data_IF_302651833242
#
_entry.id   IF_302651833242
#
_cell.length_a   1.000
_cell.length_b   1.000
_cell.length_c   1.000
_cell.angle_alpha   90.00
_cell.angle_beta   90.00
_cell.angle_gamma   90.00
#
_symmetry.space_group_name_H-M   'P 1'
#
loop_
_entity.id
_entity.type
_entity.pdbx_description
1 polymer ?
#
# COMPACT_ATOMS: atom_id res chain seq x y z
N UNK A 1 19.15 16.20 -13.33
CA UNK A 1 18.04 16.50 -14.21
C UNK A 1 17.24 17.52 -14.05
N UNK A 2 17.16 18.31 -15.01
CA UNK A 2 16.49 19.30 -14.92
C UNK A 2 14.97 19.36 -14.52
N UNK A 3 14.26 19.45 -13.82
CA UNK A 3 12.61 19.23 -13.83
C UNK A 3 11.92 20.69 -14.89
N UNK A 4 11.76 19.60 -16.03
CA UNK A 4 11.08 21.02 -16.91
C UNK A 4 9.49 21.08 -16.39
N UNK A 5 9.21 22.05 -16.77
CA UNK A 5 7.56 22.05 -16.65
C UNK A 5 7.15 21.14 -17.80
N UNK A 6 7.37 20.77 -18.60
CA UNK A 6 7.07 20.05 -19.60
C UNK A 6 7.10 18.53 -19.52
N UNK A 7 8.04 17.43 -18.47
CA UNK A 7 7.80 16.85 -17.50
C UNK A 7 6.58 16.93 -16.50
N UNK A 8 6.55 18.08 -16.09
CA UNK A 8 5.35 18.01 -14.94
C UNK A 8 3.87 17.49 -16.33
N UNK A 9 3.66 18.65 -16.84
CA UNK A 9 2.49 18.82 -17.37
C UNK A 9 2.38 17.88 -18.63
N UNK A 10 3.06 17.35 -19.06
CA UNK A 10 2.78 15.84 -20.12
C UNK A 10 1.65 14.91 -20.06
N UNK A 11 1.21 14.69 -18.95
CA UNK A 11 0.22 13.78 -18.58
C UNK A 11 -1.18 14.52 -18.96
N UNK A 12 -0.69 16.07 -19.23
CA UNK A 12 -2.55 16.59 -18.51
C UNK A 12 -3.51 16.55 -19.38
N UNK A 13 -3.33 15.93 -20.97
CA UNK A 13 -4.18 15.28 -21.85
C UNK A 13 -4.92 14.07 -21.21
N UNK A 14 -4.29 13.05 -20.71
CA UNK A 14 -4.38 12.41 -20.04
C UNK A 14 -4.65 11.87 -18.79
N UNK A 15 -4.49 12.76 -17.89
CA UNK A 15 -5.36 12.96 -16.67
C UNK A 15 -6.62 13.59 -16.61
N UNK A 16 -7.06 14.56 -17.75
CA UNK A 16 -7.98 15.50 -18.08
C UNK A 16 -9.15 13.93 -18.66
N UNK A 17 -8.77 13.19 -19.58
CA UNK A 17 -9.61 12.07 -19.92
C UNK A 17 -9.58 11.13 -18.60
N UNK A 18 -8.69 10.69 -18.19
CA UNK A 18 -8.77 9.87 -17.04
C UNK A 18 -9.90 10.65 -15.77
N UNK A 19 -9.98 12.25 -15.58
CA UNK A 19 -11.01 12.60 -14.84
C UNK A 19 -12.38 12.45 -15.57
N UNK A 20 -12.62 12.76 -16.67
CA UNK A 20 -14.03 13.01 -17.43
C UNK A 20 -14.49 11.35 -16.97
N UNK A 21 -13.65 10.07 -17.45
CA UNK A 21 -13.92 9.18 -17.11
C UNK A 21 -14.70 8.74 -15.84
N UNK A 22 -13.56 8.88 -14.64
CA UNK A 22 -13.67 8.94 -13.59
C UNK A 22 -14.98 9.83 -12.95
N UNK A 23 -15.75 10.60 -13.22
CA UNK A 23 -16.71 11.49 -13.31
C UNK A 23 -17.76 10.46 -13.45
N UNK A 24 -17.84 10.12 -14.92
CA UNK A 24 -19.14 9.08 -15.38
C UNK A 24 -19.34 8.02 -14.60
N UNK A 25 -18.48 7.25 -14.28
CA UNK A 25 -18.04 5.94 -13.73
C UNK A 25 -19.16 6.82 -12.18
N UNK A 26 -18.23 7.77 -11.61
CA UNK A 26 -18.75 8.07 -9.93
C UNK A 26 -20.39 8.19 -10.03
N UNK A 27 -20.60 8.49 -11.32
CA UNK A 27 -22.48 8.96 -11.23
C UNK A 27 -22.78 8.19 -11.48
N UNK A 28 -22.26 7.47 -12.37
CA UNK A 28 -23.23 5.40 -12.63
C UNK A 28 -23.22 4.90 -11.67
N UNK A 29 -21.92 4.96 -10.47
CA UNK A 29 -22.30 3.67 -9.97
C UNK A 29 -23.52 4.72 -8.63
N UNK A 30 -23.28 6.07 -8.25
CA UNK A 30 -24.37 6.85 -7.37
C UNK A 30 -25.67 6.35 -7.57
N UNK A 31 -26.00 6.59 -9.08
CA UNK A 31 -27.27 6.12 -9.46
C UNK A 31 -27.84 4.69 -9.47
N UNK A 32 -26.57 3.65 -9.44
CA UNK A 32 -26.91 2.35 -9.16
C UNK A 32 -27.03 2.46 -8.30
N UNK A 33 -26.64 2.65 -7.45
CA UNK A 33 -27.04 2.56 -5.70
C UNK A 33 -27.98 3.27 -5.31
N UNK A 34 -28.62 4.02 -6.11
CA UNK A 34 -30.04 4.66 -5.76
C UNK A 34 -29.78 5.75 -4.71
N UNK A 35 -28.66 6.47 -4.96
CA UNK A 35 -28.10 7.70 -4.35
C UNK A 35 -28.13 8.78 -5.65
N UNK A 36 -29.27 8.69 -5.73
CA UNK A 36 -29.32 10.00 -7.06
C UNK A 36 -29.31 11.38 -6.74
N UNK A 37 -29.62 11.89 -5.45
CA UNK A 37 -29.36 13.54 -4.80
C UNK A 37 -27.73 13.27 -4.56
N UNK A 38 -26.97 12.64 -4.86
CA UNK A 38 -25.47 12.45 -4.49
C UNK A 38 -24.31 12.09 -5.65
N UNK A 39 -25.26 11.67 -6.87
CA UNK A 39 -24.15 10.75 -7.83
C UNK A 39 -23.53 12.16 -8.33
N UNK A 40 -23.73 13.23 -8.31
CA UNK A 40 -22.88 13.98 -8.82
C UNK A 40 -22.04 14.30 -8.25
N UNK A 41 -21.96 14.77 -6.85
CA UNK A 41 -20.91 15.04 -6.18
C UNK A 41 -19.67 13.73 -6.07
N UNK A 42 -19.95 12.48 -6.44
CA UNK A 42 -19.18 11.23 -6.03
C UNK A 42 -18.68 11.25 -7.27
N UNK A 43 -19.31 11.84 -8.98
CA UNK A 43 -18.66 11.48 -9.71
C UNK A 43 -18.05 12.84 -9.60
N UNK A 44 -18.09 14.10 -9.01
CA UNK A 44 -16.94 15.32 -8.70
C UNK A 44 -16.33 14.69 -7.84
N UNK A 45 -16.45 14.43 -6.78
CA UNK A 45 -15.22 13.49 -5.99
C UNK A 45 -13.79 12.61 -6.61
N UNK A 46 -14.35 11.93 -7.38
CA UNK A 46 -13.65 10.64 -7.82
C UNK A 46 -12.88 11.36 -8.86
N UNK A 47 -13.62 12.35 -9.71
CA UNK A 47 -12.66 12.76 -11.00
C UNK A 47 -11.62 13.92 -10.16
N UNK A 48 -12.02 14.58 -8.99
CA UNK A 48 -11.00 15.78 -8.38
C UNK A 48 -9.88 14.91 -7.66
N UNK A 49 -10.44 13.86 -6.72
CA UNK A 49 -9.11 12.95 -6.06
C UNK A 49 -8.43 12.33 -6.74
N UNK A 50 -8.74 11.98 -8.49
CA UNK A 50 -8.03 11.36 -9.18
C UNK A 50 -6.65 12.07 -9.57
N UNK A 51 -7.30 13.60 -9.80
CA UNK A 51 -6.31 14.46 -10.31
C UNK A 51 -5.19 15.20 -9.56
N UNK A 52 -6.08 14.92 -8.27
CA UNK A 52 -5.29 15.39 -6.98
C UNK A 52 -4.03 14.16 -6.29
N UNK A 53 -4.37 13.53 -6.77
CA UNK A 53 -3.69 12.02 -6.19
C UNK A 53 -2.58 11.89 -7.45
N UNK A 54 -2.41 11.96 -8.65
CA UNK A 54 -1.83 11.69 -9.78
C UNK A 54 -0.85 12.96 -9.42
N UNK A 55 -1.32 14.36 -9.60
CA UNK A 55 -0.54 15.17 -9.02
C UNK A 55 0.44 15.54 -8.19
N UNK A 56 -0.10 14.79 -6.75
CA UNK A 56 0.74 14.75 -5.35
C UNK A 56 1.74 13.55 -5.62
N UNK A 57 1.60 12.66 -6.16
CA UNK A 57 2.64 11.66 -6.08
C UNK A 57 3.12 11.69 -7.02
N UNK A 58 3.17 12.42 -8.31
CA UNK A 58 3.96 12.52 -9.46
C UNK A 58 5.12 13.72 -8.94
N UNK A 59 5.20 14.74 -8.05
CA UNK A 59 5.26 15.89 -7.33
C UNK A 59 6.32 15.18 -6.64
N UNK A 60 5.86 14.41 -5.70
CA UNK A 60 6.56 13.57 -4.94
C UNK A 60 7.69 13.10 -5.36
N UNK A 61 7.30 12.12 -6.13
CA UNK A 61 8.60 11.01 -6.67
C UNK A 61 9.77 11.75 -7.73
N UNK A 62 8.73 13.06 -8.29
CA UNK A 62 10.10 13.72 -8.93
C UNK A 62 10.64 14.46 -8.26
N UNK A 63 10.24 14.97 -6.90
CA UNK A 63 11.08 15.68 -5.56
C UNK A 63 11.98 15.29 -5.45
N UNK A 64 11.79 13.69 -5.05
CA UNK A 64 12.68 12.43 -4.45
C UNK A 64 13.88 12.48 -5.78
N UNK A 65 13.21 12.15 -6.80
CA UNK A 65 14.42 12.29 -8.02
C UNK A 65 15.28 13.10 -8.35
N UNK A 66 15.05 14.25 -7.83
CA UNK A 66 15.82 15.40 -8.28
C UNK A 66 16.82 15.54 -6.94
N UNK A 67 16.43 15.15 -5.84
CA UNK A 67 17.68 14.91 -4.51
C UNK A 67 18.45 14.48 -5.02
N UNK A 68 18.30 13.12 -6.02
CA UNK A 68 19.33 12.34 -6.29
C UNK A 68 20.94 13.05 -7.14
N UNK A 69 21.58 12.63 -7.05
CA UNK A 69 22.89 12.58 -8.23
C UNK A 69 22.98 11.42 -9.32
N UNK A 70 22.61 10.43 -9.18
CA UNK A 70 22.24 9.61 -9.80
C UNK A 70 20.92 8.82 -10.11
N UNK A 71 19.87 9.80 -10.70
CA UNK A 71 18.58 9.50 -10.58
C UNK A 71 18.04 8.11 -10.99
N UNK A 72 19.05 7.72 -11.76
CA UNK A 72 18.68 6.75 -12.34
C UNK A 72 18.78 5.33 -11.56
N UNK A 73 20.06 5.20 -10.26
CA UNK A 73 19.89 4.67 -9.68
C UNK A 73 18.77 4.62 -8.17
N UNK A 74 18.38 6.19 -8.21
CA UNK A 74 17.43 6.04 -7.33
C UNK A 74 15.87 5.84 -7.27
N UNK A 75 15.70 6.03 -9.03
CA UNK A 75 14.34 5.41 -9.40
C UNK A 75 14.24 3.92 -9.07
N UNK A 76 15.38 3.11 -9.43
CA UNK A 76 15.30 2.01 -8.65
C UNK A 76 14.66 1.74 -7.04
N UNK A 77 15.39 2.39 -6.46
CA UNK A 77 15.43 2.41 -4.93
C UNK A 77 13.62 2.92 -4.62
N UNK A 78 13.82 3.76 -5.20
CA UNK A 78 12.39 4.62 -5.06
C UNK A 78 11.04 3.63 -5.66
N UNK A 79 11.12 3.16 -6.77
CA UNK A 79 10.60 1.99 -7.54
C UNK A 79 9.91 0.90 -5.92
N UNK A 80 10.98 0.37 -5.66
CA UNK A 80 10.85 -0.74 -4.65
C UNK A 80 10.51 0.03 -3.15
N UNK A 81 10.83 1.02 -2.64
CA UNK A 81 10.13 1.77 -2.14
C UNK A 81 8.69 2.38 -1.61
N UNK A 82 8.11 2.96 -2.66
CA UNK A 82 7.05 3.24 -2.73
C UNK A 82 6.09 3.00 -4.21
N UNK A 83 6.26 2.35 -5.05
CA UNK A 83 6.00 1.48 -5.63
C UNK A 83 5.34 -0.09 -5.26
N UNK A 84 6.39 -0.97 -5.10
CA UNK A 84 7.47 -2.12 -4.91
C UNK A 84 7.04 -3.12 -5.81
N UNK A 85 6.23 -3.32 -7.12
CA UNK A 85 6.07 -4.19 -7.69
C UNK A 85 7.35 -3.77 -8.76
N UNK A 86 7.03 -2.69 -8.90
CA UNK A 86 8.14 -1.99 -10.41
C UNK A 86 9.99 -2.42 -9.63
N UNK A 87 10.02 -1.77 -8.43
CA UNK A 87 11.24 -2.54 -8.29
C UNK A 87 11.61 -4.22 -7.99
N UNK A 88 10.92 -4.97 -7.67
CA UNK A 88 11.04 -6.25 -7.76
C UNK A 88 11.03 -6.74 -9.16
N UNK A 89 9.91 -6.40 -10.02
CA UNK A 89 10.08 -6.56 -11.20
C UNK A 89 11.76 -6.51 -11.97
N UNK A 90 12.03 -5.05 -11.28
CA UNK A 90 13.32 -4.56 -12.34
C UNK A 90 14.46 -5.29 -11.49
N UNK A 91 14.78 -6.16 -10.32
CA UNK A 91 15.80 -6.89 -9.43
C UNK A 91 16.26 -7.71 -10.18
N UNK A 92 16.11 -8.44 -11.27
CA UNK A 92 16.64 -9.55 -11.99
C UNK A 92 17.43 -8.43 -13.33
N UNK A 93 16.43 -7.82 -13.92
CA UNK A 93 17.02 -6.91 -15.17
C UNK A 93 18.35 -6.17 -14.82
N UNK A 94 18.23 -5.80 -13.30
CA UNK A 94 19.02 -4.73 -12.72
C UNK A 94 20.17 -5.30 -12.53
N UNK A 95 20.64 -6.21 -12.21
CA UNK A 95 21.64 -7.39 -12.10
C UNK A 95 22.40 -7.33 -13.31
N UNK A 96 21.40 -7.31 -14.67
CA UNK A 96 22.36 -7.30 -15.97
C UNK A 96 22.29 -6.06 -16.03
N UNK A 97 22.25 -4.94 -15.51
CA UNK A 97 22.07 -3.78 -16.27
C UNK A 97 21.40 -2.99 -16.95
N UNK A 98 20.25 -3.57 -16.37
CA UNK A 98 18.75 -3.32 -17.16
C UNK A 98 17.58 -2.53 -16.00
N UNK A 99 17.09 -2.21 -16.68
CA UNK A 99 15.46 -1.08 -16.32
C UNK A 99 14.78 -0.90 -16.89
N UNK A 100 13.30 -1.49 -16.59
CA UNK A 100 12.78 -1.93 -17.76
C UNK A 100 11.26 -0.08 -16.98
N UNK A 101 10.69 -0.47 -15.85
CA UNK A 101 9.61 0.33 -15.13
C UNK A 101 10.31 1.02 -14.20
N UNK A 102 11.94 1.34 -13.26
CA UNK A 102 12.26 1.83 -12.98
C UNK A 102 13.38 3.03 -13.26
N UNK A 103 13.24 3.20 -14.32
CA UNK A 103 13.70 4.50 -15.30
C UNK A 103 12.83 5.96 -14.79
N UNK A 104 13.63 6.85 -14.40
CA UNK A 104 12.92 8.16 -13.96
C UNK A 104 11.64 8.23 -14.75
N UNK A 105 11.75 8.38 -16.16
CA UNK A 105 10.11 8.98 -16.56
C UNK A 105 9.43 7.80 -16.46
N UNK A 106 9.86 6.23 -16.41
CA UNK A 106 8.25 5.08 -16.15
C UNK A 106 7.85 5.02 -14.92
N UNK A 107 9.00 5.63 -14.47
CA UNK A 107 8.55 5.34 -12.52
C UNK A 107 7.35 6.85 -12.14
N UNK A 108 8.01 7.88 -13.02
CA UNK A 108 7.04 8.83 -12.98
C UNK A 108 5.64 8.58 -13.24
N UNK A 109 5.77 7.87 -14.86
CA UNK A 109 4.28 7.56 -15.07
C UNK A 109 3.52 6.32 -14.46
N UNK A 110 4.23 5.53 -14.02
CA UNK A 110 3.74 4.38 -13.03
C UNK A 110 3.23 5.40 -11.85
N UNK A 111 3.91 5.97 -11.19
CA UNK A 111 3.31 6.71 -9.71
C UNK A 111 1.79 7.50 -10.41
N UNK A 112 2.21 8.46 -11.33
CA UNK A 112 1.04 9.29 -11.89
C UNK A 112 -0.16 8.09 -11.73
N UNK A 113 0.04 6.68 -12.76
CA UNK A 113 -1.04 6.20 -12.78
C UNK A 113 -1.70 5.51 -11.07
N UNK A 114 -0.68 5.34 -10.21
CA UNK A 114 -1.06 4.69 -9.36
C UNK A 114 -1.58 5.38 -8.02
N UNK A 115 -1.26 6.74 -8.15
CA UNK A 115 -1.87 8.13 -7.26
C UNK A 115 -3.25 8.59 -7.97
N UNK A 116 -3.58 8.37 -9.45
CA UNK A 116 -4.50 8.97 -9.84
C UNK A 116 -5.63 7.43 -9.38
N UNK A 117 -5.35 6.37 -9.64
CA UNK A 117 -6.04 5.08 -9.46
C UNK A 117 -6.61 5.03 -7.66
N UNK A 118 -5.28 5.11 -6.99
CA UNK A 118 -5.87 5.23 -5.58
C UNK A 118 -6.68 6.56 -4.96
N UNK A 119 -6.46 7.97 -5.68
CA UNK A 119 -7.14 8.84 -5.79
C UNK A 119 -9.02 9.12 -5.98
N UNK A 120 -9.00 8.18 -7.66
CA UNK A 120 -10.17 7.72 -8.13
C UNK A 120 -11.01 6.87 -6.80
N UNK A 121 -10.49 5.88 -6.47
CA UNK A 121 -10.79 4.78 -5.34
C UNK A 121 -11.77 5.54 -4.06
N UNK A 122 -10.65 6.29 -3.70
CA UNK A 122 -10.88 7.20 -2.42
C UNK A 122 -12.01 7.74 -2.88
N UNK A 123 -12.22 8.86 -3.93
CA UNK A 123 -13.29 9.87 -3.91
C UNK A 123 -14.85 8.68 -4.64
N UNK A 124 -14.37 7.94 -5.62
CA UNK A 124 -15.64 6.66 -5.98
C UNK A 124 -16.12 6.45 -4.49
N UNK A 125 -15.38 6.07 -3.64
CA UNK A 125 -16.41 5.42 -2.46
C UNK A 125 -16.68 6.43 -1.06
N UNK A 126 -15.73 7.42 -1.01
CA UNK A 126 -16.29 8.91 -0.23
C UNK A 126 -15.19 8.37 1.08
N UNK A 127 -14.48 8.11 1.10
CA UNK A 127 -13.73 7.45 2.63
C UNK A 127 -13.15 8.16 3.78
N UNK A 128 -12.56 9.55 3.10
CA UNK A 128 -12.19 10.61 3.71
C UNK A 128 -13.21 11.71 3.96
N UNK A 129 -12.63 11.84 5.26
CA UNK A 129 -13.39 12.63 6.31
C UNK A 129 -12.43 14.08 6.49
N UNK A 130 -13.09 14.62 7.52
CA UNK A 130 -12.31 16.02 7.61
C UNK A 130 -10.50 15.38 7.95
N UNK A 131 -10.47 14.24 8.38
CA UNK A 131 -8.97 14.17 8.58
C UNK A 131 -8.42 13.75 7.35
N UNK A 132 -9.11 13.63 5.86
CA UNK A 132 -8.60 13.42 4.98
C UNK A 132 -7.91 14.45 4.14
N UNK A 133 -7.65 15.50 4.50
CA UNK A 133 -7.02 16.40 4.31
C UNK A 133 -5.23 15.89 4.34
N UNK A 134 -5.02 15.26 5.79
CA UNK A 134 -3.68 14.41 6.13
C UNK A 134 -3.52 13.34 5.40
N UNK A 135 -4.75 12.20 5.54
CA UNK A 135 -4.54 10.79 5.37
C UNK A 135 -4.20 10.81 3.91
N UNK A 136 -5.26 11.61 2.98
CA UNK A 136 -5.38 11.29 1.89
C UNK A 136 -3.82 11.75 1.18
N UNK A 137 -3.33 12.85 1.04
CA UNK A 137 -1.94 12.82 0.84
C UNK A 137 -0.84 12.39 1.13
N UNK A 138 -0.76 11.44 2.19
CA UNK A 138 -0.02 10.82 3.12
C UNK A 138 -0.43 8.99 2.24
N UNK A 139 -1.76 8.99 1.74
CA UNK A 139 -1.52 7.72 1.39
C UNK A 139 -1.51 7.52 -0.27
N UNK A 140 -1.24 8.36 -1.31
CA UNK A 140 -0.74 9.11 -2.84
C UNK A 140 0.84 9.24 -2.46
N UNK A 141 1.34 9.54 -1.19
CA UNK A 141 2.75 10.04 -1.33
C UNK A 141 3.30 8.89 -0.54
N UNK A 142 3.79 9.14 0.92
CA UNK A 142 4.60 8.23 1.40
C UNK A 142 3.47 7.17 2.03
N UNK A 143 2.62 6.78 1.89
CA UNK A 143 1.82 5.16 2.14
C UNK A 143 1.92 4.57 0.92
N UNK A 144 2.49 5.42 -0.32
CA UNK A 144 2.00 4.93 -1.68
C UNK A 144 2.48 3.42 -2.04
N UNK A 145 3.60 2.64 -1.20
CA UNK A 145 3.72 1.21 -1.35
C UNK A 145 2.58 -0.08 -0.83
N UNK A 146 1.98 0.61 0.52
CA UNK A 146 0.93 -0.54 0.55
C UNK A 146 -0.22 0.11 -0.97
N UNK A 147 -0.41 1.39 -0.95
CA UNK A 147 -1.42 1.55 -1.48
C UNK A 147 -1.70 1.17 -3.09
N UNK A 148 -0.27 1.02 -3.90
CA UNK A 148 0.07 0.55 -5.05
C UNK A 148 -0.61 -1.19 -4.82
N UNK A 149 -0.27 -1.86 -3.68
CA UNK A 149 -0.83 -2.98 -3.73
C UNK A 149 -2.41 -3.58 -2.75
N UNK A 150 -3.07 -2.13 -2.34
CA UNK A 150 -4.11 -1.48 -2.37
C UNK A 150 -5.20 -1.18 -3.12
N UNK A 151 -4.26 -1.13 -4.50
CA UNK A 151 -5.33 -0.67 -5.95
C UNK A 151 -5.10 -2.45 -6.64
N UNK A 152 -4.34 -2.70 -6.47
CA UNK A 152 -4.69 -4.36 -7.12
C UNK A 152 -5.82 -5.18 -6.14
N UNK A 153 -5.68 -4.60 -5.43
CA UNK A 153 -6.66 -5.54 -4.17
C UNK A 153 -8.03 -5.03 -4.38
N UNK A 154 -8.10 -3.45 -4.99
CA UNK A 154 -9.54 -2.93 -5.59
C UNK A 154 -9.98 -3.59 -6.39
N UNK A 155 -8.81 -4.09 -7.59
CA UNK A 155 -8.83 -4.17 -8.86
C UNK A 155 -10.03 -6.43 -8.71
N UNK A 156 -9.42 -6.41 -8.25
CA UNK A 156 -9.87 -7.98 -7.54
C UNK A 156 -10.96 -7.68 -6.71
N UNK A 157 -11.35 -7.06 -5.85
CA UNK A 157 -12.44 -7.09 -5.10
C UNK A 157 -13.65 -6.32 -5.83
N UNK A 158 -13.23 -5.37 -7.24
CA UNK A 158 -14.44 -4.65 -7.48
C UNK A 158 -15.20 -6.14 -8.47
N UNK A 159 -14.66 -6.82 -8.72
CA UNK A 159 -14.84 -7.48 -9.83
C UNK A 159 -16.19 -8.74 -9.05
N UNK A 160 -15.97 -8.72 -7.83
CA UNK A 160 -17.15 -9.77 -7.10
C UNK A 160 -17.28 -9.91 -5.74
N UNK A 161 -16.82 -8.50 -5.16
CA UNK A 161 -17.25 -8.25 -3.53
C UNK A 161 -17.82 -7.25 -3.39
N UNK A 162 -18.92 -7.24 -2.15
CA UNK A 162 -19.07 -5.64 -1.90
C UNK A 162 -18.56 -4.80 -0.87
N UNK A 163 -18.14 -3.72 -1.36
CA UNK A 163 -17.88 -2.38 -0.79
C UNK A 163 -18.69 -2.48 0.17
N UNK A 164 -18.32 -2.24 1.80
CA UNK A 164 -19.28 -1.57 3.02
C UNK A 164 -20.00 -0.47 2.31
N UNK A 165 -21.00 -0.23 2.77
CA UNK A 165 -21.80 1.20 2.37
C UNK A 165 -20.98 2.11 3.65
N UNK A 166 -20.13 2.29 4.33
CA UNK A 166 -19.51 2.98 5.41
C UNK A 166 -18.61 4.13 4.29
N UNK A 167 -18.65 5.19 4.98
CA UNK A 167 -17.88 6.81 4.31
C UNK A 167 -17.19 7.37 5.55
N UNK A 168 -16.02 7.98 5.25
CA UNK A 168 -15.72 8.84 6.33
C UNK A 168 -14.90 8.34 7.12
N UNK A 169 -13.94 6.96 6.73
CA UNK A 169 -13.57 5.89 7.65
C UNK A 169 -12.34 6.44 7.69
N UNK A 170 -11.72 7.18 6.53
CA UNK A 170 -10.22 6.72 6.08
C UNK A 170 -9.83 5.70 5.51
N UNK A 171 -10.69 4.53 5.39
CA UNK A 171 -10.48 3.31 4.80
C UNK A 171 -11.44 2.51 3.98
N UNK A 172 -11.15 2.28 3.19
CA UNK A 172 -11.89 1.05 2.40
C UNK A 172 -12.02 -0.31 2.81
N UNK A 173 -13.50 -0.97 2.75
CA UNK A 173 -13.80 -1.91 3.60
C UNK A 173 -14.76 -2.79 2.72
N UNK A 174 -14.04 -4.01 2.05
CA UNK A 174 -14.78 -4.65 1.42
C UNK A 174 -15.48 -5.93 2.46
N UNK A 175 -16.90 -6.35 2.51
CA UNK A 175 -17.06 -7.37 3.61
C UNK A 175 -16.70 -8.82 3.30
N UNK A 176 -16.68 -9.04 1.61
CA UNK A 176 -16.24 -10.35 1.54
C UNK A 176 -15.56 -9.51 0.54
N UNK A 177 -14.40 -10.61 -0.18
CA UNK A 177 -13.71 -10.47 -1.02
C UNK A 177 -12.12 -11.09 -0.96
N UNK A 178 -10.96 -11.16 -1.80
CA UNK A 178 -9.92 -11.38 -1.42
C UNK A 178 -9.56 -11.78 -0.11
N UNK A 179 -8.66 -13.35 0.06
CA UNK A 179 -8.62 -13.74 1.58
C UNK A 179 -7.50 -14.34 1.62
N UNK A 180 -6.60 -14.92 1.99
CA UNK A 180 -5.82 -15.85 2.16
C UNK A 180 -6.12 -16.98 2.87
N UNK A 181 -7.21 -16.72 3.82
CA UNK A 181 -8.15 -17.98 5.04
C UNK A 181 -9.51 -17.46 5.00
N UNK A 182 -10.67 -18.62 5.06
CA UNK A 182 -11.96 -18.06 5.16
C UNK A 182 -12.36 -16.79 6.39
N UNK A 183 -11.37 -16.96 7.17
CA UNK A 183 -11.21 -16.28 8.49
C UNK A 183 -10.69 -15.05 8.68
N UNK A 184 -9.39 -14.88 7.92
CA UNK A 184 -9.01 -13.83 7.76
C UNK A 184 -8.89 -12.25 7.44
N UNK A 185 -9.11 -11.26 7.79
CA UNK A 185 -9.01 -10.21 6.65
C UNK A 185 -7.90 -10.10 5.95
N UNK A 186 -7.80 -9.24 4.87
CA UNK A 186 -6.71 -8.99 4.46
C UNK A 186 -6.69 -6.64 3.75
N UNK A 187 -5.37 -6.44 4.34
CA UNK A 187 -5.17 -5.11 4.42
C UNK A 187 -4.21 -4.61 3.57
N UNK A 188 -4.16 -3.63 2.68
CA UNK A 188 -3.13 -3.13 1.93
C UNK A 188 -3.07 -2.00 1.63
N UNK A 189 -2.51 -0.94 2.13
CA UNK A 189 -2.48 0.41 1.90
C UNK A 189 -3.89 0.84 3.22
N UNK A 190 -4.52 1.39 2.39
CA UNK A 190 -6.18 1.97 3.16
C UNK A 190 -7.25 1.24 2.62
N UNK A 191 -6.44 -0.34 2.23
CA UNK A 191 -7.80 -0.95 1.09
C UNK A 191 -7.86 -2.31 2.33
N UNK A 192 -8.71 -2.49 3.03
CA UNK A 192 -9.48 -4.22 3.75
C UNK A 192 -10.43 -4.89 2.86
N UNK A 193 -9.66 -6.17 2.82
CA UNK A 193 -11.02 -7.12 2.26
C UNK A 193 -11.09 -8.16 3.11
N UNK A 194 -12.67 -8.89 2.96
CA UNK A 194 -12.71 -9.92 3.80
C UNK A 194 -13.01 -9.19 5.31
N UNK A 195 -13.19 -8.33 5.46
CA UNK A 195 -13.29 -7.58 6.68
C UNK A 195 -14.36 -7.34 7.32
N UNK A 196 -15.32 -8.01 8.07
CA UNK A 196 -16.26 -8.26 9.22
C UNK A 196 -15.58 -6.73 10.52
N UNK A 197 -17.13 -6.51 10.76
CA UNK A 197 -17.17 -5.41 11.86
C UNK A 197 -16.09 -5.82 13.30
N UNK A 198 -16.51 -7.24 13.38
CA UNK A 198 -15.24 -7.47 14.74
C UNK A 198 -13.56 -7.35 14.17
N UNK A 199 -13.50 -7.13 13.08
CA UNK A 199 -11.90 -6.92 12.62
C UNK A 199 -11.36 -5.85 12.11
N UNK A 200 -12.61 -4.82 11.99
CA UNK A 200 -12.42 -3.82 11.65
C UNK A 200 -11.05 -2.75 12.49
N UNK A 201 -11.37 -2.55 13.81
CA UNK A 201 -10.22 -2.42 15.05
C UNK A 201 -8.79 -2.97 14.14
N UNK A 202 -8.31 -4.20 13.61
CA UNK A 202 -7.77 -4.95 13.87
C UNK A 202 -6.68 -4.38 12.67
N UNK A 203 -7.49 -4.62 11.41
CA UNK A 203 -7.16 -4.20 9.97
C UNK A 203 -7.05 -2.83 9.97
N UNK A 204 -7.62 -2.17 10.61
CA UNK A 204 -7.49 -0.08 10.70
C UNK A 204 -6.35 0.01 11.04
N UNK A 205 -5.94 -0.48 12.09
CA UNK A 205 -4.39 -0.74 12.49
C UNK A 205 -3.31 -0.76 11.31
N UNK A 206 -3.95 -1.77 10.28
CA UNK A 206 -2.49 -1.86 9.44
C UNK A 206 -2.68 -0.51 8.31
N UNK A 207 -3.76 -0.05 8.06
CA UNK A 207 -4.00 0.99 7.49
C UNK A 207 -3.53 2.63 8.12
N UNK A 208 -3.19 2.75 9.42
CA UNK A 208 -2.43 3.32 10.48
C UNK A 208 -1.01 3.23 10.17
N UNK A 209 -0.75 1.88 10.26
CA UNK A 209 0.93 1.40 10.11
C UNK A 209 1.16 2.15 8.86
N UNK A 210 0.62 1.74 7.39
CA UNK A 210 1.10 2.30 6.28
C UNK A 210 0.94 3.49 6.20
N UNK A 211 0.16 4.07 6.77
CA UNK A 211 0.12 5.63 6.88
C UNK A 211 1.16 6.77 7.60
N UNK A 212 1.54 5.97 8.83
CA UNK A 212 2.69 6.33 9.57
C UNK A 212 4.20 5.87 9.11
N UNK A 213 4.07 4.82 9.01
CA UNK A 213 5.66 4.42 8.66
C UNK A 213 5.41 4.14 7.35
N UNK A 214 5.08 4.47 6.20
CA UNK A 214 4.85 4.36 5.28
C UNK A 214 5.29 3.60 4.23
N UNK A 215 6.81 3.45 3.28
CA UNK A 215 7.54 2.25 2.98
C UNK A 215 8.42 1.22 3.58
N UNK A 216 8.58 1.98 4.76
CA UNK A 216 9.04 0.74 6.24
C UNK A 216 8.44 -0.18 6.56
N UNK A 217 6.65 -0.02 6.88
CA UNK A 217 5.94 -0.90 7.31
C UNK A 217 6.05 -2.39 6.32
N UNK A 218 5.24 -1.68 4.50
CA UNK A 218 5.46 -2.77 3.73
C UNK A 218 6.78 -4.13 3.83
N UNK A 219 7.93 -2.99 3.54
CA UNK A 219 9.35 -3.51 3.44
C UNK A 219 9.89 -4.47 4.74
N UNK A 220 9.47 -3.75 5.66
CA UNK A 220 9.80 -4.32 6.75
C UNK A 220 8.97 -5.93 7.39
N UNK A 221 7.69 -5.29 6.89
CA UNK A 221 6.84 -6.61 7.13
C UNK A 221 7.50 -7.94 6.36
N UNK A 222 7.77 -7.29 4.80
CA UNK A 222 8.31 -8.53 3.93
C UNK A 222 9.64 -8.95 4.17
N UNK A 223 10.06 -7.86 5.10
CA UNK A 223 11.69 -8.59 5.34
C UNK A 223 11.60 -9.88 6.70
N UNK A 224 10.45 -9.50 7.33
CA UNK A 224 10.13 -10.05 8.79
C UNK A 224 9.94 -11.71 7.94
N UNK A 225 8.87 -12.05 7.13
CA UNK A 225 8.38 -12.67 6.44
C UNK A 225 9.52 -13.63 5.62
N UNK A 226 10.60 -13.03 5.27
CA UNK A 226 11.67 -13.84 3.97
C UNK A 226 12.72 -14.11 5.28
N UNK A 227 13.16 -13.49 6.62
CA UNK A 227 13.64 -13.96 7.48
C UNK A 227 13.37 -14.96 8.56
N UNK A 228 12.18 -15.25 8.63
CA UNK A 228 11.61 -15.92 9.25
C UNK A 228 10.99 -17.12 8.56
N UNK A 229 10.99 -17.26 7.33
CA UNK A 229 10.21 -18.58 6.68
C UNK A 229 10.87 -19.65 6.85
N UNK A 230 12.45 -19.59 6.73
CA UNK A 230 13.21 -20.92 7.21
C UNK A 230 13.15 -21.47 8.78
N UNK A 231 13.65 -20.60 9.48
CA UNK A 231 12.83 -20.84 10.93
C UNK A 231 11.54 -21.58 11.19
N UNK A 232 10.06 -21.16 10.29
CA UNK A 232 9.32 -21.54 10.49
C UNK A 232 8.58 -23.05 9.59
N UNK A 233 9.67 -23.04 8.66
CA UNK A 233 9.60 -24.03 7.79
C UNK A 233 10.34 -25.09 8.64
N UNK A 234 11.60 -25.05 9.56
CA UNK A 234 11.87 -25.91 9.92
C UNK A 234 11.43 -26.31 11.60
N UNK A 235 10.51 -25.39 11.71
CA UNK A 235 9.53 -25.22 13.42
C UNK A 235 8.30 -26.57 13.10
N UNK A 236 7.71 -26.31 11.79
CA UNK A 236 6.71 -26.65 11.43
C UNK A 236 7.21 -28.25 11.11
N UNK A 237 8.00 -28.22 10.54
CA UNK A 237 8.51 -29.91 10.04
C UNK A 237 9.10 -31.12 11.78
N UNK A 238 9.19 -30.20 12.60
CA UNK A 238 9.69 -30.77 13.86
C UNK A 238 8.53 -30.60 14.43
N UNK A 239 7.31 -30.42 14.13
CA UNK A 239 6.36 -30.08 15.13
C UNK A 239 5.35 -31.39 15.42
N UNK A 240 4.89 -31.66 16.33
CA UNK A 240 4.02 -32.68 17.20
C UNK A 240 2.92 -32.55 16.83
N UNK A 241 2.29 -31.25 16.79
CA UNK A 241 0.84 -31.12 16.38
C UNK A 241 0.14 -30.17 15.81
N UNK A 242 0.97 -29.73 14.63
CA UNK A 242 0.73 -28.61 13.64
C UNK A 242 1.80 -28.84 12.54
N UNK A 243 1.32 -28.54 11.15
CA UNK A 243 2.43 -28.81 10.55
C UNK A 243 2.93 -27.61 9.90
N UNK A 244 3.75 -28.17 8.30
CA UNK A 244 4.61 -27.01 7.83
C UNK A 244 3.96 -25.73 7.60
N UNK A 245 2.58 -25.67 7.42
CA UNK A 245 2.13 -24.85 6.91
C UNK A 245 1.77 -23.55 8.87
N UNK A 246 1.80 -24.31 9.71
CA UNK A 246 1.40 -24.11 10.42
C UNK A 246 2.59 -23.20 11.15
N UNK A 247 3.87 -23.94 11.22
CA UNK A 247 5.16 -23.34 11.57
C UNK A 247 5.66 -22.03 10.88
N UNK A 248 5.61 -22.22 9.43
CA UNK A 248 5.76 -20.86 8.78
C UNK A 248 4.50 -19.91 8.68
N UNK A 249 3.47 -20.18 9.00
CA UNK A 249 2.22 -19.10 9.41
C UNK A 249 2.70 -18.52 11.01
N UNK A 250 3.70 -19.32 11.71
CA UNK A 250 3.62 -18.90 13.52
C UNK A 250 4.43 -18.21 13.12
N UNK A 251 5.71 -18.08 12.66
CA UNK A 251 6.97 -17.34 12.47
C UNK A 251 6.58 -16.30 11.69
N UNK A 252 6.25 -16.51 10.28
CA UNK A 252 6.08 -15.33 9.57
C UNK A 252 5.14 -14.29 9.95
N UNK A 253 3.63 -15.02 9.99
CA UNK A 253 2.69 -13.90 9.95
C UNK A 253 2.56 -13.97 11.62
N UNK A 254 2.00 -14.57 12.68
CA UNK A 254 1.80 -14.33 14.36
C UNK A 254 2.33 -13.78 14.91
N UNK A 255 3.79 -14.11 14.61
CA UNK A 255 4.85 -13.23 15.31
C UNK A 255 5.35 -11.89 15.07
N UNK A 256 4.94 -11.70 13.94
CA UNK A 256 5.23 -10.30 13.24
C UNK A 256 4.93 -9.33 14.15
N UNK A 257 5.86 -8.31 14.26
CA UNK A 257 5.43 -7.34 15.21
C UNK A 257 4.38 -6.48 14.80
N UNK A 258 3.94 -6.46 13.85
CA UNK A 258 2.98 -5.34 12.54
C UNK A 258 1.60 -5.76 13.15
N UNK A 259 1.66 -7.34 13.07
CA UNK A 259 0.72 -8.27 12.84
C UNK A 259 -0.14 -7.71 14.42
N UNK A 260 1.36 -8.39 15.54
CA UNK A 260 0.85 -8.22 16.99
C UNK A 260 0.27 -6.88 17.42
N UNK A 261 0.81 -6.03 16.96
CA UNK A 261 0.02 -4.43 16.69
C UNK A 261 -1.46 -4.18 16.46
N UNK A 262 -1.45 -5.26 15.42
CA UNK A 262 -2.92 -5.22 15.07
C UNK A 262 -3.96 -6.32 15.94
N UNK A 263 -3.22 -7.55 16.33
CA UNK A 263 -4.01 -8.32 17.48
C UNK A 263 -4.35 -7.45 18.83
N UNK A 264 -3.43 -7.05 19.29
CA UNK A 264 -3.69 -5.82 20.55
C UNK A 264 -4.61 -4.68 20.37
N UNK A 265 -5.18 -4.54 18.97
CA UNK A 265 -6.25 -3.65 19.03
C UNK A 265 -7.78 -4.00 18.42
N UNK A 266 -7.18 -5.76 18.37
CA UNK A 266 -8.34 -6.00 18.48
C UNK A 266 -8.61 -7.15 17.66
N UNK A 267 -9.26 -8.09 16.95
CA UNK A 267 -9.29 -9.61 16.19
C UNK A 267 -9.59 -10.58 17.01
N UNK A 268 -9.79 -11.53 17.02
CA UNK A 268 -10.76 -12.84 17.75
C UNK A 268 -9.58 -14.11 18.14
N UNK A 269 -8.11 -13.73 17.47
CA UNK A 269 -7.44 -14.75 17.68
C UNK A 269 -6.29 -14.18 18.39
N UNK A 270 -6.75 -14.11 20.01
CA UNK A 270 -4.97 -13.96 21.15
C UNK A 270 -3.94 -14.65 20.08
N UNK A 271 -2.73 -13.96 19.90
CA UNK A 271 -1.74 -13.93 18.71
C UNK A 271 -0.79 -15.52 19.39
N UNK A 272 -0.79 -16.06 18.88
CA UNK A 272 0.07 -17.61 19.16
C UNK A 272 1.63 -16.51 18.89
N UNK A 273 1.93 -15.69 19.88
CA UNK A 273 3.59 -15.04 19.97
C UNK A 273 4.16 -15.91 20.07
N UNK A 274 4.69 -16.75 18.69
CA UNK A 274 5.77 -17.84 19.01
C UNK A 274 7.17 -17.48 19.91
N UNK A 275 7.31 -16.33 19.76
CA UNK A 275 8.62 -15.86 20.48
C UNK A 275 8.69 -15.25 21.89
N UNK A 276 6.92 -14.77 22.09
CA UNK A 276 6.69 -14.12 23.31
C UNK A 276 6.63 -12.76 22.55
N UNK A 277 5.67 -11.75 23.06
CA UNK A 277 5.72 -10.47 22.66
C UNK A 277 6.59 -9.14 23.24
N UNK A 278 7.38 -9.89 23.83
CA UNK A 278 8.97 -8.87 24.19
C UNK A 278 9.48 -8.98 23.47
N UNK A 279 9.77 -10.11 22.83
CA UNK A 279 10.82 -10.29 21.59
C UNK A 279 10.37 -10.11 20.18
N UNK A 280 9.36 -10.29 20.19
CA UNK A 280 8.33 -9.62 18.90
C UNK A 280 8.78 -8.43 18.96
N UNK A 281 8.41 -7.23 20.00
CA UNK A 281 8.80 -5.75 20.03
C UNK A 281 10.31 -5.54 19.69
N UNK A 282 10.69 -6.44 20.48
CA UNK A 282 12.60 -6.00 20.21
C UNK A 282 13.18 -6.04 19.05
N UNK A 283 12.58 -7.42 18.29
CA UNK A 283 13.07 -8.11 17.41
C UNK A 283 12.39 -7.15 16.19
N UNK A 284 11.22 -6.62 16.37
CA UNK A 284 10.69 -5.69 15.40
C UNK A 284 11.07 -4.17 15.09
N UNK A 285 11.48 -3.42 16.93
CA UNK A 285 12.52 -2.45 16.79
C UNK A 285 13.92 -2.56 15.97
N UNK A 286 14.60 -3.84 16.70
CA UNK A 286 15.77 -3.93 16.27
C UNK A 286 15.77 -3.83 14.36
N UNK A 287 14.87 -4.73 13.78
CA UNK A 287 14.61 -4.55 12.07
C UNK A 287 14.34 -3.19 11.93
N UNK A 288 13.17 -2.48 12.27
CA UNK A 288 12.92 -0.77 12.20
C UNK A 288 14.56 -0.33 11.75
N UNK A 289 14.86 -0.18 12.98
CA UNK A 289 16.52 0.75 12.89
C UNK A 289 17.65 0.31 11.86
N UNK A 290 17.79 -1.05 12.20
CA UNK A 290 18.70 -1.51 11.41
C UNK A 290 18.16 -1.48 9.70
N UNK A 291 16.76 -1.36 9.33
CA UNK A 291 16.59 -1.16 7.87
C UNK A 291 16.31 0.70 7.90
N UNK A 292 16.23 1.60 8.90
CA UNK A 292 16.69 2.94 9.07
C UNK A 292 17.92 3.19 8.71
N UNK A 293 18.68 2.27 9.65
CA UNK A 293 20.20 2.88 9.49
C UNK A 293 20.96 2.32 8.39
N UNK A 294 20.33 0.85 7.43
CA UNK A 294 20.66 0.09 6.44
C UNK A 294 20.13 1.61 5.28
N UNK A 295 19.04 1.94 5.48
CA UNK A 295 18.20 3.22 4.58
C UNK A 295 19.47 4.51 4.64
N UNK A 296 19.70 4.90 6.10
CA UNK A 296 20.73 5.65 6.21
C UNK A 296 22.57 5.79 5.28
N UNK A 297 22.65 4.23 5.16
CA UNK A 297 23.58 4.04 4.30
C UNK A 297 23.83 3.56 3.38
N UNK A 298 22.75 2.75 2.07
CA UNK A 298 22.12 3.02 1.33
C UNK A 298 22.19 3.86 0.49
N UNK A 299 21.33 4.72 0.94
CA UNK A 299 20.98 6.38 0.57
C UNK A 299 22.01 6.73 0.28
N UNK A 300 23.24 6.48 0.89
CA UNK A 300 24.50 7.34 0.67
C UNK A 300 25.00 6.55 -0.66
N UNK A 301 24.57 5.27 -0.65
CA UNK A 301 25.70 4.90 -2.03
C UNK A 301 24.73 4.69 -3.29
N UNK A 302 23.52 5.03 -2.81
CA UNK A 302 22.07 5.51 -4.64
C UNK A 302 22.91 7.00 -4.42
N UNK A 303 22.78 7.75 -3.49
CA UNK A 303 23.56 9.19 -3.50
C UNK A 303 24.97 9.48 -3.50
N UNK A 304 25.49 8.95 -4.20
CA UNK A 304 27.32 9.16 -4.86
C UNK A 304 27.34 8.50 -5.67
#
# INVERSE_FOLDING_TARGET
MTLTWALLLHPLTAALIAAAVAFIVGVAVGLYKGQSGWALLRGVEAAALLLVGAFLVRLFIAFLLSRAPHPERAAFVIGWAFLLWPGIIDTIPALLGHRWLTTPDHLLALATLVGGGVGFMNGLWGIHGLVGIITFPLNVTWGLGGNTTGLLLHLINFAWAGHSPDTRTEAHRYQSGFRLKSTYGFTQGCVMSNTKQSLFGHEFVHVVQNLVAGPYYVLSYLAWMVLLFVPGLIAGLLSKKGGVADGIEGYTYDSNPWEAMGYAAGGSHSPKVVLGTVWTVVLGVALVALFVLLSWKVIPWAWQ
#
